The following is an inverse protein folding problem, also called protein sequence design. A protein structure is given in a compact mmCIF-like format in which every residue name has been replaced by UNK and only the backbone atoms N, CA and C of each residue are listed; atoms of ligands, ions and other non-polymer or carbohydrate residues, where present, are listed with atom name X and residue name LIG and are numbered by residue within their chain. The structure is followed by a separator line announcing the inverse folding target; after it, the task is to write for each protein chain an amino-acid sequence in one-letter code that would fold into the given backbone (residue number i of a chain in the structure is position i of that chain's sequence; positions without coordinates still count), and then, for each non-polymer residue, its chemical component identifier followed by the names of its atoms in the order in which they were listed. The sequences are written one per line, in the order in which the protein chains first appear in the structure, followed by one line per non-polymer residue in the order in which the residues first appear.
data_IF_649183745199
#
_entry.id   IF_649183745199
#
_cell.length_a   1.000
_cell.length_b   1.000
_cell.length_c   1.000
_cell.angle_alpha   90.00
_cell.angle_beta   90.00
_cell.angle_gamma   90.00
#
_symmetry.space_group_name_H-M   'P 1'
#
loop_
_entity.id
_entity.type
_entity.pdbx_description
1 polymer ?
#
# COMPACT_ATOMS: atom_id res chain seq x y z
N UNK A 1 -20.47 -4.31 4.68
CA UNK A 1 -20.42 -4.80 6.15
C UNK A 1 -18.60 -5.36 6.59
N UNK A 2 -18.20 -6.37 5.61
CA UNK A 2 -16.70 -6.41 5.84
C UNK A 2 -16.46 -5.06 6.02
N UNK A 3 -16.10 -4.69 4.97
CA UNK A 3 -15.21 -3.56 4.29
C UNK A 3 -15.22 -2.19 5.22
N UNK A 4 -16.52 -1.94 5.64
CA UNK A 4 -16.68 -1.04 6.86
C UNK A 4 -16.07 -1.35 8.22
N UNK A 5 -16.32 -2.50 8.85
CA UNK A 5 -15.51 -3.00 9.99
C UNK A 5 -14.24 -2.83 10.03
N UNK A 6 -13.54 -3.20 8.37
CA UNK A 6 -12.12 -3.04 8.33
C UNK A 6 -11.18 -1.24 8.26
N UNK A 7 -12.03 -0.77 7.65
CA UNK A 7 -12.14 0.90 8.32
C UNK A 7 -12.16 1.10 9.27
N UNK A 8 -13.00 0.74 10.21
CA UNK A 8 -13.14 1.01 11.58
C UNK A 8 -11.42 0.36 12.34
N UNK A 9 -11.25 -0.92 11.53
CA UNK A 9 -10.33 -1.77 12.50
C UNK A 9 -9.16 -0.69 12.33
N UNK A 10 -8.77 -0.37 10.54
CA UNK A 10 -7.63 0.56 10.46
C UNK A 10 -7.56 1.67 11.20
N UNK A 11 -8.44 2.37 11.88
CA UNK A 11 -8.79 3.79 12.61
C UNK A 11 -8.03 3.59 14.14
N UNK A 12 -7.74 2.41 14.97
CA UNK A 12 -7.60 1.51 16.32
C UNK A 12 -5.81 1.46 16.00
N UNK A 13 -5.28 1.48 15.38
CA UNK A 13 -4.27 1.05 14.95
C UNK A 13 -3.10 1.96 15.50
N UNK A 14 -1.99 1.46 16.71
CA UNK A 14 -0.75 2.38 16.71
C UNK A 14 -0.03 2.74 14.64
N UNK A 15 0.33 3.90 14.82
CA UNK A 15 1.16 4.42 13.63
C UNK A 15 2.06 3.27 13.14
N UNK A 16 3.12 3.10 14.04
CA UNK A 16 3.99 1.64 13.83
C UNK A 16 3.54 0.74 13.01
N UNK A 17 2.26 -0.10 13.91
CA UNK A 17 1.78 -1.11 13.58
C UNK A 17 1.04 -1.19 12.53
N UNK A 18 0.31 0.20 12.24
CA UNK A 18 -0.22 0.23 10.75
C UNK A 18 1.06 0.24 9.76
N UNK A 19 2.26 0.65 9.45
CA UNK A 19 3.32 0.37 8.84
C UNK A 19 3.36 -0.70 8.75
N UNK A 20 3.91 -1.56 10.03
CA UNK A 20 4.17 -2.86 9.74
C UNK A 20 3.10 -3.76 8.85
N UNK A 21 1.67 -3.50 9.19
CA UNK A 21 0.39 -4.06 8.49
C UNK A 21 0.67 -3.74 7.31
N UNK A 22 0.93 -2.09 6.67
CA UNK A 22 1.25 -2.36 5.40
C UNK A 22 2.42 -2.84 4.57
N UNK A 23 3.31 -3.22 5.39
CA UNK A 23 4.46 -3.87 4.50
C UNK A 23 4.13 -5.26 4.22
N UNK A 24 3.53 -6.01 5.42
CA UNK A 24 3.00 -7.25 4.89
C UNK A 24 1.82 -7.37 4.30
N UNK A 25 1.12 -6.54 4.21
CA UNK A 25 0.02 -6.57 2.89
C UNK A 25 0.99 -5.81 1.27
N UNK A 26 1.46 -5.44 1.62
CA UNK A 26 2.67 -5.64 0.14
C UNK A 26 3.81 -6.50 -0.28
N UNK A 27 4.06 -7.41 0.73
CA UNK A 27 4.45 -8.50 0.12
C UNK A 27 3.57 -9.66 -0.13
N UNK A 28 2.57 -9.73 0.71
CA UNK A 28 1.44 -10.60 0.14
C UNK A 28 1.11 -10.17 -1.20
N UNK A 29 0.48 -9.04 -1.16
CA UNK A 29 0.27 -8.60 -2.37
C UNK A 29 1.50 -8.92 -4.02
N UNK A 30 2.57 -9.16 -3.81
CA UNK A 30 3.61 -8.75 -4.73
C UNK A 30 3.72 -10.61 -4.82
N UNK A 31 3.50 -11.08 -3.86
CA UNK A 31 3.27 -12.76 -4.12
C UNK A 31 2.06 -12.87 -4.81
N UNK A 32 1.22 -12.28 -5.05
CA UNK A 32 -0.11 -12.88 -5.00
C UNK A 32 -0.05 -12.58 -7.08
N UNK A 33 0.32 -11.27 -7.10
CA UNK A 33 0.73 -11.29 -8.58
C UNK A 33 1.76 -11.93 -9.15
N UNK A 34 2.91 -12.42 -8.44
CA UNK A 34 4.06 -13.65 -9.61
C UNK A 34 2.86 -14.78 -9.43
N UNK A 35 2.81 -15.02 -8.47
CA UNK A 35 2.00 -16.81 -8.73
C UNK A 35 0.50 -16.98 -9.01
N UNK A 36 -0.54 -15.98 -9.55
CA UNK A 36 -1.59 -16.16 -9.81
C UNK A 36 -1.64 -15.54 -11.39
N UNK A 37 -0.95 -13.79 -11.31
CA UNK A 37 -0.98 -13.16 -12.29
C UNK A 37 0.03 -13.51 -13.41
N UNK A 38 1.25 -14.12 -13.13
CA UNK A 38 2.47 -14.65 -13.62
C UNK A 38 3.38 -13.10 -13.92
N UNK A 39 3.19 -11.96 -13.57
CA UNK A 39 3.25 -10.65 -13.45
C UNK A 39 4.52 -10.31 -13.02
N UNK A 40 5.94 -10.33 -13.81
CA UNK A 40 6.63 -10.06 -12.67
C UNK A 40 7.25 -8.82 -12.69
N UNK A 41 6.77 -8.08 -13.60
CA UNK A 41 7.31 -6.60 -13.81
C UNK A 41 6.22 -5.57 -13.24
N UNK A 42 5.38 -5.97 -13.39
CA UNK A 42 4.24 -5.29 -12.73
C UNK A 42 4.47 -5.31 -10.53
N UNK A 43 4.93 -6.45 -10.47
CA UNK A 43 4.91 -6.83 -8.93
C UNK A 43 6.27 -6.24 -8.37
N UNK A 44 7.45 -5.87 -9.19
CA UNK A 44 8.79 -5.75 -8.52
C UNK A 44 8.14 -3.91 -8.85
N UNK A 45 7.67 -2.88 -9.91
CA UNK A 45 7.12 -1.83 -9.71
C UNK A 45 6.00 -1.58 -8.29
N UNK A 46 5.55 -2.28 -8.15
CA UNK A 46 4.56 -2.13 -7.15
C UNK A 46 5.57 -2.04 -5.68
N UNK A 47 5.99 -3.16 -5.82
CA UNK A 47 7.14 -3.00 -4.32
C UNK A 47 7.98 -2.08 -4.29
N UNK A 48 8.49 -2.10 -5.45
CA UNK A 48 9.65 -0.35 -5.51
C UNK A 48 9.14 1.38 -4.90
N UNK A 49 7.64 0.94 -5.41
CA UNK A 49 7.20 2.70 -5.57
C UNK A 49 6.44 2.39 -4.21
N UNK A 50 5.86 1.46 -3.37
CA UNK A 50 5.22 1.58 -2.24
C UNK A 50 6.20 1.25 -1.17
N UNK A 51 7.77 0.81 -1.45
CA UNK A 51 8.90 0.66 -0.12
C UNK A 51 9.28 1.86 0.09
N UNK A 52 9.20 2.81 -1.20
CA UNK A 52 9.90 4.28 -1.42
C UNK A 52 8.76 4.96 -0.38
N UNK A 53 7.37 5.26 -0.33
CA UNK A 53 6.71 5.82 0.21
C UNK A 53 6.31 5.02 1.76
N UNK A 54 6.61 4.24 1.99
CA UNK A 54 6.80 3.15 3.33
C UNK A 54 7.98 3.91 4.38
N UNK A 55 9.20 4.18 3.67
CA UNK A 55 10.22 4.56 4.45
C UNK A 55 9.88 5.80 4.96
N UNK A 56 9.73 7.08 4.07
CA UNK A 56 9.14 8.56 4.40
C UNK A 56 8.18 7.85 5.38
N UNK A 57 7.12 7.47 5.30
CA UNK A 57 6.34 7.23 6.79
C UNK A 57 6.45 7.25 7.98
N UNK A 58 8.00 5.79 7.57
CA UNK A 58 8.64 5.33 9.03
C UNK A 58 9.35 6.18 9.71
N UNK A 59 9.98 7.83 8.15
CA UNK A 59 10.92 8.44 9.32
C UNK A 59 9.89 9.63 9.65
N UNK A 60 8.84 9.54 9.40
CA UNK A 60 7.85 10.82 9.62
C UNK A 60 7.63 9.99 11.03
N UNK A 61 7.01 9.02 11.24
CA UNK A 61 6.12 8.33 11.96
C UNK A 61 7.80 8.30 13.28
N UNK A 62 9.06 8.20 13.08
CA UNK A 62 9.89 8.40 14.41
C UNK A 62 9.98 9.64 14.90
N UNK A 63 9.92 10.63 13.56
CA UNK A 63 10.12 12.13 14.24
C UNK A 63 9.03 12.37 15.22
N UNK A 64 7.55 11.65 15.18
CA UNK A 64 6.73 12.16 15.78
C UNK A 64 6.57 11.22 17.26
N UNK A 65 6.64 10.00 17.28
CA UNK A 65 6.79 8.87 18.40
C UNK A 65 8.20 9.34 19.60
N UNK A 66 9.35 10.23 18.63
CA UNK A 66 10.07 10.82 20.19
C UNK A 66 9.39 11.51 20.40
N UNK A 67 8.19 12.39 20.68
CA UNK A 67 7.42 13.50 21.19
C UNK A 67 6.86 12.98 22.40
N UNK A 68 5.94 11.40 22.08
CA UNK A 68 4.82 10.70 22.70
C UNK A 68 5.37 9.80 23.52
N UNK A 69 6.25 9.64 23.88
CA UNK A 69 6.90 8.25 24.18
C UNK A 69 6.21 7.21 25.64
N UNK A 70 4.72 7.50 25.98
CA UNK A 70 4.22 7.09 27.32
C UNK A 70 2.94 6.60 27.04
N UNK A 71 2.38 6.79 25.86
CA UNK A 71 0.86 6.47 25.44
C UNK A 71 0.76 5.06 24.93
N UNK A 72 2.09 4.48 24.06
CA UNK A 72 1.46 3.02 23.23
C UNK A 72 1.65 1.74 23.97
N UNK A 73 1.99 1.66 24.66
CA UNK A 73 1.70 -0.39 25.25
C UNK A 73 0.65 -0.78 25.35
N UNK A 74 -0.42 -0.06 26.07
CA UNK A 74 -2.09 -0.63 25.69
C UNK A 74 -2.55 -0.68 24.50
N UNK A 75 -2.26 0.37 23.75
CA UNK A 75 -2.73 0.22 22.06
C UNK A 75 -1.89 -0.58 21.09
N UNK A 76 -0.94 -1.65 22.02
CA UNK A 76 -0.10 -2.36 20.87
C UNK A 76 -0.94 -3.66 21.37
N UNK A 77 -1.12 -4.19 22.63
CA UNK A 77 -1.96 -5.46 23.25
C UNK A 77 -3.46 -5.29 22.76
N UNK A 78 -4.10 -4.11 22.23
CA UNK A 78 -5.00 -4.16 21.90
C UNK A 78 -5.26 -4.30 20.17
N UNK A 79 -3.88 -3.98 19.73
CA UNK A 79 -3.92 -4.07 18.29
C UNK A 79 -3.44 -5.60 17.62
N UNK A 80 -2.98 -6.34 18.46
CA UNK A 80 -2.52 -7.79 18.77
C UNK A 80 -3.73 -8.60 18.26
N UNK A 81 -4.98 -8.22 19.33
CA UNK A 81 -6.04 -9.23 19.57
C UNK A 81 -6.82 -8.53 18.32
N UNK A 82 -6.92 -7.69 17.32
CA UNK A 82 -7.48 -7.62 16.81
C UNK A 82 -6.93 -8.48 15.19
N UNK A 83 -5.68 -8.23 15.12
CA UNK A 83 -4.67 -9.22 13.92
C UNK A 83 -5.48 -10.76 14.56
N UNK A 84 -5.72 -10.78 15.67
CA UNK A 84 -6.01 -12.74 15.66
C UNK A 84 -7.77 -12.44 15.36
N UNK A 85 -8.68 -11.33 15.42
CA UNK A 85 -9.89 -11.53 14.84
C UNK A 85 -9.66 -11.41 13.49
N UNK A 86 -8.69 -11.03 12.83
CA UNK A 86 -8.82 -10.72 11.24
C UNK A 86 -8.43 -12.12 10.59
N UNK A 87 -7.48 -13.32 11.44
CA UNK A 87 -6.73 -14.76 10.70
C UNK A 87 -8.07 -15.01 10.68
N UNK A 88 -8.91 -15.12 11.71
CA UNK A 88 -10.33 -16.12 12.34
C UNK A 88 -11.38 -16.01 11.03
N UNK A 89 -11.16 -14.68 11.18
CA UNK A 89 -12.35 -14.40 9.80
C UNK A 89 -11.47 -14.85 8.09
N UNK A 90 -10.50 -14.99 7.92
CA UNK A 90 -9.73 -15.38 6.96
C UNK A 90 -9.83 -16.31 6.63
N UNK A 91 -9.93 -17.54 7.16
CA UNK A 91 -9.82 -19.02 7.68
C UNK A 91 -11.03 -19.68 6.51
N UNK A 92 -12.14 -18.95 7.42
CA UNK A 92 -13.76 -19.12 6.85
C UNK A 92 -13.97 -18.71 5.50
N UNK A 93 -13.67 -17.60 5.04
CA UNK A 93 -13.33 -17.52 3.85
C UNK A 93 -12.53 -18.58 2.62
N UNK A 94 -11.27 -19.32 3.00
CA UNK A 94 -10.42 -19.93 2.55
C UNK A 94 -10.80 -21.22 2.35
N UNK A 95 -12.33 -21.44 3.09
CA UNK A 95 -12.38 -23.40 3.23
C UNK A 95 -13.57 -23.29 1.77
N UNK A 96 -14.17 -22.14 1.60
CA UNK A 96 -15.48 -21.97 1.00
C UNK A 96 -15.42 -22.28 -0.18
N UNK A 97 -14.17 -22.02 -1.18
CA UNK A 97 -14.31 -22.03 -2.80
C UNK A 97 -12.71 -22.14 -3.54
N UNK A 98 -12.28 -23.48 -2.85
CA UNK A 98 -11.17 -23.95 -3.40
C UNK A 98 -11.11 -24.16 -4.74
N UNK A 99 -12.53 -24.71 -5.60
CA UNK A 99 -12.62 -25.53 -6.87
C UNK A 99 -12.80 -24.52 -7.45
N UNK A 100 -12.96 -23.18 -7.51
CA UNK A 100 -13.20 -22.09 -8.69
C UNK A 100 -11.93 -21.29 -8.68
N UNK A 101 -11.47 -21.64 -7.65
CA UNK A 101 -9.74 -20.96 -7.64
C UNK A 101 -8.82 -21.64 -8.67
N UNK A 102 -9.11 -22.87 -8.65
CA UNK A 102 -8.55 -24.03 -9.32
C UNK A 102 -8.56 -23.54 -10.56
N UNK A 103 -9.43 -23.65 -10.91
CA UNK A 103 -10.12 -23.36 -12.13
C UNK A 103 -9.44 -21.85 -13.35
N UNK A 104 -9.81 -21.35 -12.36
CA UNK A 104 -9.14 -20.02 -13.00
C UNK A 104 -8.08 -19.58 -13.20
N UNK A 105 -6.70 -20.24 -12.15
CA UNK A 105 -5.68 -20.61 -12.48
C UNK A 105 -5.56 -21.15 -13.50
N UNK A 106 -5.69 -22.58 -13.75
CA UNK A 106 -5.82 -22.78 -15.26
C UNK A 106 -6.19 -22.20 -16.69
N UNK A 107 -6.60 -21.23 -16.55
CA UNK A 107 -7.46 -20.66 -18.22
C UNK A 107 -6.46 -19.42 -17.85
N UNK A 108 -5.49 -19.07 -17.33
CA UNK A 108 -4.82 -18.14 -17.20
C UNK A 108 -3.40 -18.79 -18.13
N UNK A 109 -3.08 -19.73 -19.03
CA UNK A 109 -2.15 -19.65 -19.91
C UNK A 109 -1.35 -18.24 -20.24
N UNK A 110 -0.62 -17.82 -19.48
CA UNK A 110 0.62 -16.68 -18.99
C UNK A 110 1.34 -16.62 -20.70
N UNK A 111 1.13 -15.49 -21.69
CA UNK A 111 1.86 -15.16 -22.84
C UNK A 111 2.34 -13.91 -21.86
N UNK A 112 3.57 -13.65 -21.75
CA UNK A 112 4.34 -12.50 -21.27
C UNK A 112 4.20 -11.30 -22.47
N UNK A 113 3.45 -10.68 -22.82
CA UNK A 113 2.37 -9.18 -23.17
C UNK A 113 2.48 -7.80 -22.56
N UNK A 114 3.56 -7.85 -21.04
CA UNK A 114 3.51 -7.02 -20.28
C UNK A 114 4.34 -5.69 -20.64
N UNK A 115 5.61 -6.08 -21.17
CA UNK A 115 6.24 -5.23 -22.01
C UNK A 115 5.30 -4.61 -24.01
N UNK A 116 4.24 -5.41 -23.89
CA UNK A 116 3.76 -5.08 -25.54
C UNK A 116 2.63 -3.79 -24.58
N UNK A 117 1.95 -4.14 -23.66
CA UNK A 117 0.89 -3.04 -23.02
C UNK A 117 1.93 -1.96 -22.46
N UNK A 118 2.79 -1.56 -21.87
CA UNK A 118 4.07 -0.71 -21.58
C UNK A 118 4.20 0.10 -22.94
N UNK A 119 4.33 -0.46 -23.95
CA UNK A 119 4.94 0.11 -25.19
C UNK A 119 3.51 0.67 -25.75
N UNK A 120 2.12 -0.21 -26.11
CA UNK A 120 1.05 0.29 -26.17
C UNK A 120 1.13 2.20 -25.87
N UNK A 121 1.16 2.27 -24.17
CA UNK A 121 0.59 3.64 -23.24
C UNK A 121 1.81 4.31 -24.11
N UNK A 122 3.48 4.40 -24.75
CA UNK A 122 3.77 4.89 -25.83
C UNK A 122 3.53 5.73 -26.73
N UNK A 123 2.23 5.10 -27.13
CA UNK A 123 1.72 5.16 -28.47
C UNK A 123 0.50 6.38 -28.56
N UNK A 124 0.55 6.62 -29.38
CA UNK A 124 -0.91 7.79 -29.51
C UNK A 124 -2.43 6.96 -29.33
N UNK A 125 -3.41 6.99 -28.41
CA UNK A 125 -3.45 8.15 -28.16
C UNK A 125 -2.83 8.33 -26.31
N UNK A 126 -2.76 6.98 -25.88
CA UNK A 126 -2.57 7.16 -24.45
C UNK A 126 -1.05 7.55 -23.95
N UNK A 127 -0.15 8.16 -24.63
CA UNK A 127 0.94 9.47 -24.41
C UNK A 127 -0.10 10.83 -23.86
N UNK A 128 -1.17 10.82 -24.42
CA UNK A 128 -1.67 12.13 -23.90
C UNK A 128 -1.90 12.06 -22.32
N UNK A 129 -2.61 10.93 -21.48
CA UNK A 129 -2.66 10.49 -20.52
C UNK A 129 -0.97 10.78 -19.81
N UNK A 130 0.05 10.35 -20.60
CA UNK A 130 1.12 9.94 -20.06
C UNK A 130 1.78 11.74 -19.00
N UNK A 131 1.17 12.89 -20.51
CA UNK A 131 1.34 14.05 -20.27
C UNK A 131 0.77 14.61 -19.20
N UNK A 132 -0.57 14.38 -18.82
CA UNK A 132 -1.49 14.84 -17.67
C UNK A 132 -1.22 14.58 -16.68
N UNK A 133 -0.69 13.03 -16.70
CA UNK A 133 0.24 12.64 -15.07
C UNK A 133 1.43 13.39 -14.33
N UNK A 134 2.20 14.05 -15.60
CA UNK A 134 3.26 14.71 -15.57
C UNK A 134 3.19 15.94 -14.87
N UNK A 135 1.98 16.84 -15.82
CA UNK A 135 1.90 18.19 -15.24
C UNK A 135 0.68 18.13 -14.05
N UNK A 136 0.12 16.71 -13.81
CA UNK A 136 -0.56 16.50 -12.35
C UNK A 136 0.72 16.46 -11.45
N UNK A 137 1.48 16.12 -11.23
CA UNK A 137 2.59 15.44 -9.82
C UNK A 137 3.51 17.10 -9.76
N UNK A 138 3.57 17.59 -11.44
CA UNK A 138 4.00 19.16 -10.80
C UNK A 138 3.23 19.77 -10.26
N UNK A 139 1.95 20.28 -10.12
CA UNK A 139 1.42 20.38 -9.47
C UNK A 139 1.09 20.46 -8.53
N UNK A 140 0.72 18.77 -7.59
CA UNK A 140 0.97 18.51 -6.51
C UNK A 140 2.33 19.03 -5.66
N UNK A 141 3.22 18.96 -6.73
CA UNK A 141 4.61 19.03 -6.06
C UNK A 141 4.49 20.73 -5.80
N UNK A 142 3.93 21.81 -6.36
CA UNK A 142 3.92 23.72 -6.30
C UNK A 142 3.08 23.42 -5.02
N UNK A 143 1.45 22.64 -4.78
CA UNK A 143 0.77 22.72 -3.51
C UNK A 143 1.24 22.31 -2.34
N UNK A 144 2.46 21.15 -2.78
CA UNK A 144 3.16 20.71 -1.31
C UNK A 144 3.82 21.34 -0.73
N UNK A 145 5.01 22.36 -1.63
CA UNK A 145 5.52 23.70 -1.30
C UNK A 145 4.91 24.48 -0.71
N UNK A 146 3.69 25.13 -0.97
CA UNK A 146 3.13 25.86 -0.69
C UNK A 146 2.34 25.56 1.09
N UNK A 147 2.25 24.00 1.14
CA UNK A 147 1.78 23.82 2.44
C UNK A 147 2.86 23.89 3.30
N UNK A 148 4.02 23.42 3.12
CA UNK A 148 4.94 23.59 3.92
C UNK A 148 5.35 24.61 4.15
N UNK A 149 5.15 25.91 3.35
CA UNK A 149 5.97 26.85 3.63
C UNK A 149 4.93 27.43 4.79
N UNK A 150 3.44 27.37 4.71
CA UNK A 150 2.27 28.01 5.91
C UNK A 150 2.50 26.87 6.93
N UNK A 151 2.87 25.62 6.98
CA UNK A 151 2.75 25.01 8.30
C UNK A 151 3.95 24.59 8.64
N UNK A 152 4.30 24.73 10.15
CA UNK A 152 4.74 24.16 11.20
C UNK A 152 4.60 23.09 11.45
N UNK A 153 5.45 22.16 11.20
CA UNK A 153 5.09 20.69 10.97
C UNK A 153 6.79 20.30 12.07
N UNK A 154 6.52 19.10 12.39
CA UNK A 154 7.92 18.64 13.69
C UNK A 154 9.06 18.20 12.56
N UNK A 155 8.61 17.96 11.36
CA UNK A 155 9.92 17.47 10.99
C UNK A 155 10.62 19.25 10.27
N UNK A 156 10.05 20.13 10.59
CA UNK A 156 11.11 21.56 10.49
C UNK A 156 11.75 21.79 12.12
N UNK A 157 13.19 21.63 12.22
CA UNK A 157 13.64 22.51 13.08
C UNK A 157 13.44 23.83 12.49
N UNK A 158 13.19 24.11 13.51
CA UNK A 158 13.15 26.30 13.24
C UNK A 158 14.95 26.18 13.47
N UNK A 159 15.21 26.79 12.41
CA UNK A 159 16.24 27.44 12.23
C UNK A 159 15.63 28.76 12.63
#
# INVERSE_FOLDING_TARGET
MSLLVFLVLFMMFDSLVLVMFFILCLVFSSIFLVFIINSYFYSFLLFMVFMSGIVVLLAYMCGVIIVEKVTGVYKFYLSLIWILVLLSVSIQIVKSNFDYFSIFISTFKINHYEFYFLFKFMLFPFNLFSFFLIFYLLFCLMIIYEIIKKCSGPLRMKI
#
